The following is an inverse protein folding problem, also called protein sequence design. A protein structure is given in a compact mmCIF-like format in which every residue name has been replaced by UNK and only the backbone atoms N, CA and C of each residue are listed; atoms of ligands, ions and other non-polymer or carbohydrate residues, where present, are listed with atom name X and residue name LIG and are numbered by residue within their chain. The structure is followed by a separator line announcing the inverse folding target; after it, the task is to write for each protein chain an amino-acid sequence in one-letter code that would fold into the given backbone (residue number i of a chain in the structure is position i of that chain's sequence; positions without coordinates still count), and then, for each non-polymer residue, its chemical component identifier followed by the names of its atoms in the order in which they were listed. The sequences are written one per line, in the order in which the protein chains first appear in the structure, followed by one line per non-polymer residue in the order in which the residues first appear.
data_IF_977700536826
#
_entry.id   IF_977700536826
#
_cell.length_a   1.000
_cell.length_b   1.000
_cell.length_c   1.000
_cell.angle_alpha   90.00
_cell.angle_beta   90.00
_cell.angle_gamma   90.00
#
_symmetry.space_group_name_H-M   'P 1'
#
loop_
_entity.id
_entity.type
_entity.pdbx_description
1 polymer ?
#
# COMPACT_ATOMS: atom_id res chain seq x y z
N UNK A 1 5.35 -13.46 21.45
CA UNK A 1 4.95 -13.55 19.81
C UNK A 1 3.50 -12.86 20.17
N UNK A 2 3.60 -11.77 18.65
CA UNK A 2 2.46 -10.71 17.99
C UNK A 2 1.34 -11.50 18.39
N UNK A 3 0.98 -12.76 18.46
CA UNK A 3 -0.01 -13.43 18.54
C UNK A 3 -1.35 -12.97 19.66
N UNK A 4 -0.61 -12.29 20.73
CA UNK A 4 -1.38 -12.30 21.96
C UNK A 4 -2.14 -11.29 22.22
N UNK A 5 -2.41 -10.15 21.13
CA UNK A 5 -3.31 -8.90 21.54
C UNK A 5 -4.20 -8.94 20.21
N UNK A 6 -5.24 -8.91 19.99
CA UNK A 6 -6.23 -8.96 18.72
C UNK A 6 -5.92 -7.65 18.01
N UNK A 7 -5.11 -6.76 18.48
CA UNK A 7 -4.89 -5.80 17.76
C UNK A 7 -3.51 -5.51 16.44
N UNK A 8 -3.60 -6.27 15.76
CA UNK A 8 -2.39 -6.02 14.59
C UNK A 8 -2.33 -4.43 14.85
N UNK A 9 -1.24 -3.79 15.55
CA UNK A 9 -0.83 -2.55 15.33
C UNK A 9 0.11 -2.16 14.04
N UNK A 10 -0.22 -1.96 12.66
CA UNK A 10 0.12 -1.59 11.75
C UNK A 10 1.33 -0.55 11.93
N UNK A 11 2.57 -0.15 11.92
CA UNK A 11 3.44 0.96 11.72
C UNK A 11 2.67 2.56 11.22
N UNK A 12 2.75 3.44 11.12
CA UNK A 12 2.42 4.60 10.52
C UNK A 12 2.77 4.63 9.44
N UNK A 13 1.45 5.01 8.56
CA UNK A 13 1.92 5.04 6.52
C UNK A 13 3.38 5.69 6.59
N UNK A 14 3.36 6.96 7.23
CA UNK A 14 4.75 8.12 7.27
C UNK A 14 6.21 7.25 7.70
N UNK A 15 5.80 6.29 8.28
CA UNK A 15 7.55 5.72 8.54
C UNK A 15 7.91 5.24 6.91
N UNK A 16 7.26 4.60 6.11
CA UNK A 16 7.51 3.96 4.88
C UNK A 16 7.71 4.90 3.71
N UNK A 17 6.75 6.20 3.92
CA UNK A 17 6.76 7.51 2.95
C UNK A 17 7.78 7.94 3.45
N UNK A 18 8.16 8.43 4.38
CA UNK A 18 9.66 8.62 4.34
C UNK A 18 10.91 7.95 3.85
N UNK A 19 11.48 6.49 3.99
CA UNK A 19 11.95 5.67 3.54
C UNK A 19 11.87 5.62 2.08
N UNK A 20 11.04 5.39 1.30
CA UNK A 20 10.26 5.35 0.15
C UNK A 20 10.65 6.91 -1.10
N UNK A 21 10.63 7.80 -0.30
CA UNK A 21 11.36 8.81 -0.49
C UNK A 21 12.74 9.15 -0.66
N UNK A 22 13.77 8.93 0.13
CA UNK A 22 15.05 9.31 0.64
C UNK A 22 15.48 8.38 -0.36
N UNK A 23 14.99 6.93 -0.29
CA UNK A 23 16.03 6.05 -1.30
C UNK A 23 15.45 5.58 -2.22
N UNK A 24 14.31 6.14 -3.38
CA UNK A 24 13.96 5.32 -4.33
C UNK A 24 13.64 6.66 -5.03
N UNK A 25 13.78 6.82 -6.52
CA UNK A 25 12.58 7.32 -8.07
C UNK A 25 11.52 7.35 -7.62
N UNK A 26 10.75 8.00 -8.47
CA UNK A 26 9.45 7.52 -8.98
C UNK A 26 9.38 6.18 -10.03
N UNK A 27 8.91 5.22 -10.24
CA UNK A 27 8.73 4.57 -10.92
C UNK A 27 10.05 3.47 -10.72
N UNK A 28 10.77 2.97 -9.29
CA UNK A 28 11.44 2.50 -8.41
C UNK A 28 10.50 1.25 -8.32
N UNK A 29 10.90 0.16 -7.75
CA UNK A 29 10.06 -1.22 -7.36
C UNK A 29 10.94 -0.77 -5.87
N UNK A 30 9.77 -0.91 -5.23
CA UNK A 30 10.05 -1.01 -3.26
C UNK A 30 9.80 -2.52 -3.07
N UNK A 31 10.35 -3.33 -2.30
CA UNK A 31 10.13 -4.44 -1.87
C UNK A 31 9.91 -4.89 -0.04
N UNK A 32 8.81 -5.78 -0.13
CA UNK A 32 8.99 -5.68 1.44
C UNK A 32 8.75 -7.00 1.33
N UNK A 33 9.62 -8.02 1.97
CA UNK A 33 9.26 -9.49 2.27
C UNK A 33 8.36 -10.13 3.25
N UNK A 34 7.98 -9.12 4.31
CA UNK A 34 7.23 -9.29 5.62
C UNK A 34 6.07 -8.18 5.67
N UNK A 35 5.14 -8.35 4.57
CA UNK A 35 4.12 -6.64 4.02
C UNK A 35 3.58 -6.94 5.18
N UNK A 36 3.02 -7.92 5.85
CA UNK A 36 1.91 -8.15 6.47
C UNK A 36 0.66 -7.74 5.94
N UNK A 37 -0.05 -6.24 6.75
CA UNK A 37 -1.21 -6.15 6.24
C UNK A 37 -0.79 -4.92 4.82
N UNK A 38 0.08 -4.87 4.18
CA UNK A 38 0.46 -4.15 3.38
C UNK A 38 1.10 -2.45 3.13
N UNK A 39 1.21 -2.64 4.32
CA UNK A 39 1.50 -0.88 4.59
C UNK A 39 2.11 -0.30 3.62
N UNK A 40 3.74 -0.72 3.61
CA UNK A 40 4.53 -0.54 2.85
C UNK A 40 4.08 -0.60 1.28
N UNK A 41 3.76 -1.49 0.65
CA UNK A 41 3.29 -1.77 -0.73
C UNK A 41 2.52 -0.43 -0.82
N UNK A 42 0.80 -0.37 -0.19
CA UNK A 42 -0.11 1.04 -0.07
C UNK A 42 1.25 2.30 -0.24
N UNK A 43 1.73 2.35 0.56
CA UNK A 43 2.65 3.94 0.65
C UNK A 43 3.75 4.15 -0.46
N UNK A 44 3.94 3.11 -1.45
CA UNK A 44 5.01 2.64 -2.49
C UNK A 44 3.90 3.15 -3.77
N UNK A 45 3.14 2.61 -3.68
CA UNK A 45 1.86 2.84 -4.58
C UNK A 45 1.29 3.99 -4.92
N UNK A 46 0.94 5.05 -3.29
CA UNK A 46 1.01 6.25 -3.24
C UNK A 46 1.83 6.97 -4.11
N UNK A 47 3.20 6.69 -3.87
CA UNK A 47 4.30 7.49 -4.07
C UNK A 47 4.75 7.61 -5.34
N UNK A 48 3.48 6.75 -6.22
CA UNK A 48 4.37 6.27 -7.55
C UNK A 48 4.87 5.69 -8.13
N UNK A 49 5.68 4.43 -6.98
CA UNK A 49 6.29 3.58 -7.27
C UNK A 49 5.72 2.34 -7.44
N UNK A 50 6.52 0.87 -8.05
CA UNK A 50 5.64 -0.16 -8.36
C UNK A 50 6.10 -0.83 -6.46
N UNK A 51 5.88 -1.96 -6.63
CA UNK A 51 5.82 -3.25 -5.27
C UNK A 51 5.90 -4.23 -5.71
N UNK A 52 6.81 -5.22 -4.54
CA UNK A 52 6.73 -6.57 -4.64
C UNK A 52 6.71 -6.55 -3.03
N UNK A 53 5.47 -7.32 -2.91
CA UNK A 53 4.98 -7.76 -1.24
C UNK A 53 4.60 -9.02 -1.32
N UNK A 54 5.08 -10.08 0.14
CA UNK A 54 4.63 -11.14 0.17
C UNK A 54 5.07 -11.19 1.67
N UNK A 55 3.74 -12.25 2.14
CA UNK A 55 3.75 -12.32 3.69
C UNK A 55 3.43 -13.94 3.95
N UNK A 56 4.21 -14.83 5.09
CA UNK A 56 3.78 -16.28 5.15
C UNK A 56 2.32 -16.34 5.38
N UNK A 57 1.33 -15.50 5.96
CA UNK A 57 0.06 -15.57 6.91
C UNK A 57 -0.61 -14.83 5.53
N UNK A 58 -1.58 -16.12 5.19
CA UNK A 58 -2.46 -15.96 3.83
C UNK A 58 -3.26 -14.63 4.25
N UNK A 59 -3.58 -14.43 5.20
CA UNK A 59 -4.79 -13.74 5.77
C UNK A 59 -4.10 -12.68 6.30
N UNK A 60 -3.03 -12.19 6.59
CA UNK A 60 -2.83 -10.61 5.92
C UNK A 60 -2.41 -9.98 4.73
N UNK A 61 -1.90 -11.34 3.65
CA UNK A 61 -2.21 -11.07 2.34
C UNK A 61 -3.12 -10.62 1.47
N UNK A 62 -4.24 -11.39 2.09
CA UNK A 62 -6.20 -11.03 1.54
C UNK A 62 -6.22 -9.48 1.72
N UNK A 63 -5.65 -9.00 3.23
CA UNK A 63 -5.72 -7.55 4.18
C UNK A 63 -5.61 -6.86 3.20
N UNK A 64 -3.82 -6.85 2.53
CA UNK A 64 -2.42 -6.27 2.16
C UNK A 64 -3.43 -6.21 0.60
N UNK A 65 -3.96 -6.86 -0.10
CA UNK A 65 -4.51 -6.94 -1.45
C UNK A 65 -6.29 -6.26 -1.23
N UNK A 66 -6.57 -6.19 0.07
CA UNK A 66 -8.13 -5.36 -0.43
C UNK A 66 -8.18 -3.92 -0.23
N UNK A 67 -6.66 -3.52 0.85
CA UNK A 67 -6.28 -2.13 0.75
C UNK A 67 -5.34 -1.70 -0.64
N UNK A 68 -5.05 -2.48 -1.40
CA UNK A 68 -4.55 -1.53 -2.31
C UNK A 68 -5.96 -1.72 -3.48
N UNK A 69 -6.64 -2.39 -3.68
CA UNK A 69 -7.92 -2.32 -4.56
C UNK A 69 -8.63 -1.11 -4.08
N UNK A 70 -9.34 -1.23 -2.82
CA UNK A 70 -9.74 -0.16 -2.27
C UNK A 70 -9.29 1.32 -2.71
N UNK A 71 -8.09 1.37 -2.64
CA UNK A 71 -7.45 2.71 -2.98
C UNK A 71 -7.30 2.82 -4.49
N UNK A 72 -7.10 1.64 -5.40
CA UNK A 72 -6.80 1.92 -6.58
C UNK A 72 -8.48 2.10 -7.47
N UNK A 73 -9.82 1.77 -6.46
CA UNK A 73 -10.78 2.05 -7.01
C UNK A 73 -10.96 3.50 -6.68
N UNK A 74 -10.72 4.00 -5.69
CA UNK A 74 -11.21 5.80 -5.62
C UNK A 74 -10.24 6.36 -6.12
N UNK A 75 -9.12 5.82 -6.66
CA UNK A 75 -8.65 6.80 -8.14
C UNK A 75 -9.64 6.90 -9.24
N UNK A 76 -9.37 5.64 -9.40
CA UNK A 76 -10.80 5.40 -10.86
C UNK A 76 -11.78 6.21 -10.82
N UNK A 77 -12.67 6.25 -9.59
CA UNK A 77 -13.89 7.09 -9.24
C UNK A 77 -13.68 8.70 -9.30
N UNK A 78 -12.66 9.04 -9.13
CA UNK A 78 -11.80 10.12 -9.11
C UNK A 78 -11.48 10.90 -10.54
N UNK A 79 -11.01 9.69 -11.09
CA UNK A 79 -10.65 10.22 -12.66
C UNK A 79 -11.75 9.95 -13.87
N UNK A 80 -12.57 9.13 -13.28
CA UNK A 80 -13.87 9.04 -14.13
C UNK A 80 -15.12 10.69 -13.86
N UNK A 81 -14.81 11.46 -12.64
CA UNK A 81 -15.52 12.08 -12.66
C UNK A 81 -14.97 13.55 -12.81
N UNK A 82 -13.75 13.94 -13.21
CA UNK A 82 -12.91 14.32 -13.62
C UNK A 82 -13.17 14.35 -14.97
N UNK A 83 -13.18 13.32 -15.79
CA UNK A 83 -13.50 13.70 -17.05
C UNK A 83 -15.06 13.73 -17.25
N UNK A 84 -16.16 13.25 -16.65
CA UNK A 84 -17.61 13.74 -16.64
C UNK A 84 -17.80 15.48 -16.32
N UNK A 85 -16.65 15.78 -16.25
CA UNK A 85 -17.28 17.29 -15.94
C UNK A 85 -16.61 18.51 -16.62
N UNK A 86 -15.61 17.78 -17.71
CA UNK A 86 -15.29 18.57 -18.86
C UNK A 86 -15.97 18.73 -20.02
N UNK A 87 -17.60 17.70 -19.92
CA UNK A 87 -18.17 17.79 -21.32
C UNK A 87 -19.74 18.74 -20.98
#
# INVERSE_FOLDING_TARGET
SARSIGHPAPFPEELPHRLIQLYTFKGDVVLDPFCGSGTACLTALKDDRHYIGYDIEPSYVKLANQRIKEHLNQLNIFEKERHWGQS
#
